data_IF_168339879778
#
_entry.id   IF_168339879778
#
_cell.length_a   1.000
_cell.length_b   1.000
_cell.length_c   1.000
_cell.angle_alpha   90.00
_cell.angle_beta   90.00
_cell.angle_gamma   90.00
#
_symmetry.space_group_name_H-M   'P 1'
#
loop_
_entity.id
_entity.type
_entity.pdbx_description
1 polymer ?
#
# COMPACT_ATOMS: atom_id res chain seq x y z
N UNK A 1 6.06 6.59 22.03
CA UNK A 1 5.63 5.02 21.52
C UNK A 1 6.72 4.88 20.51
N UNK A 2 7.62 4.28 19.69
CA UNK A 2 8.42 4.38 18.67
C UNK A 2 7.51 3.97 18.00
N UNK A 3 7.00 4.78 16.67
CA UNK A 3 6.03 4.37 15.47
C UNK A 3 6.63 4.12 14.51
N UNK A 4 7.80 3.54 14.02
CA UNK A 4 8.30 2.85 12.60
C UNK A 4 9.84 1.67 13.17
N UNK A 5 9.86 0.90 12.10
CA UNK A 5 10.08 -0.54 12.02
C UNK A 5 11.39 0.15 12.37
N UNK A 6 12.48 -0.87 12.69
CA UNK A 6 14.03 -0.92 13.17
C UNK A 6 14.80 -0.46 11.81
N UNK A 7 16.03 0.26 12.10
CA UNK A 7 16.83 0.63 11.15
C UNK A 7 17.36 -0.69 10.49
N UNK A 8 17.29 -1.59 10.48
CA UNK A 8 17.70 -2.69 9.75
C UNK A 8 16.40 -3.23 8.58
N UNK A 9 15.46 -3.13 9.25
CA UNK A 9 14.07 -2.91 8.65
C UNK A 9 14.19 -2.05 6.99
N UNK A 10 14.66 -0.64 7.78
CA UNK A 10 14.20 0.23 6.85
C UNK A 10 15.43 0.30 6.18
N UNK A 11 16.64 -0.02 6.12
CA UNK A 11 17.36 -0.10 5.44
C UNK A 11 17.45 -1.29 4.17
N UNK A 12 16.47 -2.57 4.72
CA UNK A 12 16.35 -3.84 3.52
C UNK A 12 15.27 -3.16 3.02
N UNK A 13 14.40 -2.30 3.48
CA UNK A 13 13.54 -1.77 2.89
C UNK A 13 13.70 -0.84 1.13
N UNK A 14 14.46 0.50 1.95
CA UNK A 14 14.74 1.20 1.01
C UNK A 14 16.05 0.78 -0.18
N UNK A 15 16.42 -0.38 0.22
CA UNK A 15 17.53 -0.97 -0.64
C UNK A 15 16.94 -1.57 -2.39
N UNK A 16 15.38 -1.74 -1.84
CA UNK A 16 14.87 -2.49 -3.48
C UNK A 16 13.29 -2.58 -2.82
N UNK A 17 12.78 -1.38 -2.99
CA UNK A 17 11.24 -1.48 -3.53
C UNK A 17 10.73 -0.57 -4.85
N UNK A 18 9.82 -1.13 -5.33
CA UNK A 18 8.63 -0.80 -5.67
C UNK A 18 7.35 0.25 -5.17
N UNK A 19 7.44 1.71 -5.53
CA UNK A 19 6.35 2.66 -5.48
C UNK A 19 5.30 2.57 -5.96
N UNK A 20 3.87 1.84 -5.29
CA UNK A 20 2.69 1.89 -5.79
C UNK A 20 2.34 3.62 -5.26
N UNK A 21 1.97 4.45 -6.44
CA UNK A 21 1.74 6.35 -6.01
C UNK A 21 0.39 6.34 -6.03
N UNK A 22 -0.62 5.89 -7.11
CA UNK A 22 -1.84 5.84 -6.98
C UNK A 22 -2.54 4.77 -7.57
N UNK A 23 -3.97 4.64 -6.92
CA UNK A 23 -5.17 3.42 -7.44
C UNK A 23 -6.56 4.15 -7.45
N UNK A 24 -6.69 4.13 -8.52
CA UNK A 24 -8.26 4.84 -8.41
C UNK A 24 -9.24 4.04 -9.35
N UNK A 25 -10.04 3.24 -9.13
CA UNK A 25 -11.48 2.54 -10.13
C UNK A 25 -12.48 3.14 -9.76
N UNK A 26 -12.99 3.50 -11.35
CA UNK A 26 -13.93 4.30 -11.30
C UNK A 26 -14.84 4.14 -10.81
N UNK A 27 -15.78 4.54 -9.88
CA UNK A 27 -16.95 4.53 -8.88
C UNK A 27 -18.11 3.35 -9.35
N UNK A 28 -18.40 3.23 -10.39
CA UNK A 28 -19.30 2.42 -11.43
C UNK A 28 -18.48 0.65 -11.35
N UNK A 29 -17.23 0.87 -11.31
CA UNK A 29 -16.66 -0.58 -12.05
C UNK A 29 -16.06 -1.21 -10.23
N UNK A 30 -16.18 -0.24 -9.05
CA UNK A 30 -15.46 -0.90 -7.80
C UNK A 30 -16.63 -2.13 -7.61
N UNK A 31 -15.63 -2.97 -6.69
CA UNK A 31 -16.01 -4.06 -5.89
C UNK A 31 -16.56 -5.29 -7.06
N UNK A 32 -15.41 -5.37 -8.24
CA UNK A 32 -15.32 -6.18 -9.66
C UNK A 32 -14.04 -6.94 -9.25
N UNK A 33 -13.19 -6.60 -8.46
CA UNK A 33 -12.06 -7.28 -8.19
C UNK A 33 -10.80 -6.41 -9.31
N UNK A 34 -11.56 -5.74 -9.89
CA UNK A 34 -10.28 -4.55 -10.72
C UNK A 34 -9.26 -4.28 -9.99
N UNK A 35 -9.42 -3.75 -9.07
CA UNK A 35 -7.91 -3.11 -8.36
C UNK A 35 -7.09 -4.02 -8.02
N UNK A 36 -7.61 -5.45 -7.39
CA UNK A 36 -6.74 -6.73 -7.14
C UNK A 36 -6.11 -6.99 -8.29
N UNK A 37 -6.73 -7.23 -9.38
CA UNK A 37 -6.43 -7.61 -11.03
C UNK A 37 -5.20 -6.75 -11.59
N UNK A 38 -5.59 -5.27 -11.57
CA UNK A 38 -4.52 -4.43 -11.83
C UNK A 38 -3.15 -4.68 -11.02
N UNK A 39 -3.50 -4.95 -9.50
CA UNK A 39 -1.84 -4.16 -8.76
C UNK A 39 -1.44 -5.49 -9.14
N UNK A 40 -1.97 -7.37 -9.04
CA UNK A 40 -1.36 -8.48 -9.22
C UNK A 40 -0.35 -8.09 -10.91
N UNK A 41 -0.95 -7.96 -11.69
CA UNK A 41 -0.87 -7.25 -13.04
C UNK A 41 0.65 -6.08 -13.42
N UNK A 42 0.52 -5.42 -12.35
CA UNK A 42 1.61 -4.27 -12.19
C UNK A 42 2.97 -4.90 -11.66
N UNK A 43 2.25 -5.64 -10.46
CA UNK A 43 3.59 -6.63 -9.98
C UNK A 43 4.20 -7.82 -10.23
N UNK A 44 3.51 -8.33 -11.54
CA UNK A 44 3.68 -9.70 -12.05
C UNK A 44 5.52 -9.09 -13.03
N UNK A 45 6.10 -10.01 -12.66
CA UNK A 45 7.67 -9.83 -12.74
C UNK A 45 8.58 -8.52 -12.80
N UNK A 46 8.27 -7.85 -11.25
CA UNK A 46 8.83 -7.11 -10.63
C UNK A 46 10.22 -8.13 -10.02
N UNK A 47 11.16 -7.18 -9.92
CA UNK A 47 12.14 -8.05 -9.64
C UNK A 47 12.46 -7.16 -8.10
N UNK A 48 11.84 -5.93 -7.63
CA UNK A 48 12.14 -5.46 -6.42
C UNK A 48 10.98 -5.91 -5.57
N UNK A 49 12.32 -6.39 -4.23
CA UNK A 49 11.77 -7.05 -3.04
C UNK A 49 10.41 -6.72 -2.63
N UNK A 50 10.32 -5.78 -2.41
CA UNK A 50 9.44 -4.89 -1.52
C UNK A 50 8.33 -3.91 -2.51
N UNK A 51 7.41 -4.03 -2.00
CA UNK A 51 6.20 -2.57 -2.45
C UNK A 51 5.62 -1.97 -1.38
N UNK A 52 5.87 -0.55 -1.84
CA UNK A 52 5.76 0.15 -0.73
C UNK A 52 4.47 1.58 -1.16
N UNK A 53 3.19 1.67 -0.35
CA UNK A 53 2.12 2.76 -0.70
C UNK A 53 2.04 3.53 0.03
N UNK A 54 1.42 5.01 -0.08
CA UNK A 54 0.49 5.20 1.52
C UNK A 54 -0.96 5.25 0.65
N UNK A 55 -1.42 4.66 2.15
CA UNK A 55 -2.94 5.17 1.79
C UNK A 55 -3.78 6.13 2.93
N UNK A 56 -4.48 7.24 2.93
CA UNK A 56 -4.55 8.20 3.28
C UNK A 56 -5.46 7.58 4.68
N UNK A 57 -5.80 8.06 5.92
CA UNK A 57 -5.75 7.58 7.14
C UNK A 57 -7.37 8.55 6.85
N UNK A 58 -8.15 7.69 6.73
CA UNK A 58 -9.43 8.09 6.87
C UNK A 58 -10.43 8.13 7.65
N UNK A 59 -11.19 8.71 8.84
CA UNK A 59 -11.63 8.20 10.38
C UNK A 59 -12.82 6.90 9.65
N UNK A 60 -12.55 6.04 10.67
CA UNK A 60 -13.09 4.42 10.09
C UNK A 60 -12.68 3.54 9.14
N UNK A 61 -11.39 3.45 9.14
CA UNK A 61 -10.70 2.05 8.45
C UNK A 61 -11.09 0.80 7.79
N UNK A 62 -12.31 1.40 7.59
CA UNK A 62 -13.27 0.36 6.55
C UNK A 62 -13.41 0.61 4.88
N UNK A 63 -12.69 1.56 4.58
CA UNK A 63 -11.98 2.08 3.22
C UNK A 63 -11.79 0.45 2.47
N UNK A 64 -12.56 0.79 1.28
CA UNK A 64 -12.05 -0.34 0.06
C UNK A 64 -10.66 -0.67 0.03
N UNK A 65 -9.60 0.33 0.19
CA UNK A 65 -8.18 0.44 -0.77
C UNK A 65 -7.65 -0.23 0.82
N UNK A 66 -7.97 -0.62 2.17
CA UNK A 66 -7.08 -0.62 3.37
C UNK A 66 -7.66 -1.83 3.35
N UNK A 67 -8.56 -2.60 3.10
CA UNK A 67 -9.22 -3.56 2.81
C UNK A 67 -8.32 -4.60 1.68
N UNK A 68 -8.35 -3.90 0.21
CA UNK A 68 -7.97 -4.98 -0.57
C UNK A 68 -6.27 -4.52 -0.15
N UNK A 69 -5.45 -4.04 0.35
CA UNK A 69 -4.01 -3.96 0.84
C UNK A 69 -3.99 -4.88 1.38
N UNK A 70 -4.68 -5.24 3.14
CA UNK A 70 -4.58 -6.01 3.74
C UNK A 70 -4.67 -7.59 3.43
N UNK A 71 -5.53 -7.56 2.22
CA UNK A 71 -6.06 -8.80 1.75
C UNK A 71 -4.41 -9.72 0.59
N UNK A 72 -4.39 -8.67 -0.08
CA UNK A 72 -2.50 -8.41 -0.80
C UNK A 72 -1.46 -8.74 -0.05
N UNK A 73 -1.80 -8.83 1.47
CA UNK A 73 -0.56 -9.01 2.49
C UNK A 73 0.29 -7.45 2.64
N UNK A 74 -0.02 -6.45 2.37
CA UNK A 74 0.17 -5.56 2.92
C UNK A 74 0.20 -5.39 4.21
N UNK A 75 1.06 -4.75 5.10
CA UNK A 75 1.42 -5.05 6.54
C UNK A 75 1.96 -2.93 6.54
N UNK A 76 1.42 -2.54 8.28
CA UNK A 76 1.80 -0.78 8.36
C UNK A 76 3.11 -0.86 8.67
N UNK A 77 4.12 -0.05 7.96
CA UNK A 77 5.35 0.48 8.13
C UNK A 77 5.53 1.68 9.26
N UNK A 78 4.43 2.84 8.95
CA UNK A 78 4.71 3.86 9.37
C UNK A 78 3.08 4.05 9.42
N UNK A 79 2.24 5.07 10.29
CA UNK A 79 0.82 5.47 11.07
C UNK A 79 1.22 6.67 11.57
N UNK A 80 0.11 7.05 11.65
CA UNK A 80 -0.36 8.41 11.98
C UNK A 80 0.62 9.60 11.68
N UNK A 81 0.83 9.19 10.24
CA UNK A 81 1.25 10.25 9.29
C UNK A 81 0.48 11.13 8.29
N UNK A 82 0.44 12.60 8.84
CA UNK A 82 -0.21 13.19 8.20
C UNK A 82 -0.05 14.06 6.90
N UNK A 83 -0.21 13.85 5.68
CA UNK A 83 -0.10 14.85 4.58
C UNK A 83 -0.62 16.10 4.61
N UNK A 84 0.48 16.67 4.87
CA UNK A 84 -0.14 18.42 4.85
C UNK A 84 -0.79 18.82 3.12
N UNK A 85 -1.62 19.14 3.04
CA UNK A 85 -1.76 18.75 1.44
C UNK A 85 -1.12 20.07 1.07
#
# INVERSE_FOLDING_TARGET
RRSGADGARIAALMSSYFELTELHIHPRAQGRGLGEALIRRLLDNRAEQQVLLSTPEINGEANRAWRLYRRLGFTDVIRGYHFAG
#
